data_IF_173923637288
#
_entry.id   IF_173923637288
#
_cell.length_a   1.000
_cell.length_b   1.000
_cell.length_c   1.000
_cell.angle_alpha   90.00
_cell.angle_beta   90.00
_cell.angle_gamma   90.00
#
_symmetry.space_group_name_H-M   'P 1'
#
loop_
_entity.id
_entity.type
_entity.pdbx_description
1 polymer ?
#
# COMPACT_ATOMS: atom_id res chain seq x y z
N UNK A 1 -6.07 13.99 7.86
CA UNK A 1 -6.24 13.18 6.85
C UNK A 1 -5.06 12.96 5.95
N UNK A 2 -3.87 13.23 6.01
CA UNK A 2 -2.67 12.44 5.50
C UNK A 2 -1.97 11.51 6.31
N UNK A 3 -2.09 11.62 7.43
CA UNK A 3 -1.45 11.03 8.58
C UNK A 3 -1.66 9.64 8.23
N UNK A 4 -3.19 9.50 8.68
CA UNK A 4 -3.91 8.09 8.51
C UNK A 4 -3.49 7.58 7.45
N UNK A 5 -3.53 8.06 6.13
CA UNK A 5 -2.85 7.16 4.78
C UNK A 5 -2.13 6.38 5.45
N UNK A 6 -0.68 7.34 6.07
CA UNK A 6 0.67 6.83 6.02
C UNK A 6 0.41 5.98 7.06
N UNK A 7 -0.21 6.19 8.22
CA UNK A 7 -0.10 4.52 9.38
C UNK A 7 -0.63 3.75 8.83
N UNK A 8 -1.60 4.01 7.75
CA UNK A 8 -2.39 2.37 7.35
C UNK A 8 -1.45 2.17 6.34
N UNK A 9 -0.70 2.45 5.43
CA UNK A 9 0.35 1.95 4.31
C UNK A 9 1.79 1.51 5.23
N UNK A 10 1.85 1.80 6.08
CA UNK A 10 2.69 1.35 7.04
C UNK A 10 2.48 0.44 7.45
N UNK A 11 1.57 0.29 8.26
CA UNK A 11 1.01 -1.26 9.25
C UNK A 11 0.88 -2.39 7.69
N UNK A 12 -0.07 -1.87 7.11
CA UNK A 12 0.17 -3.05 5.48
C UNK A 12 1.16 -3.70 5.30
N UNK A 13 2.20 -2.36 5.20
CA UNK A 13 3.40 -2.86 4.10
C UNK A 13 4.24 -3.94 5.52
N UNK A 14 4.36 -3.50 6.66
CA UNK A 14 4.69 -4.56 7.96
C UNK A 14 3.61 -5.78 8.11
N UNK A 15 2.63 -6.23 7.91
CA UNK A 15 1.93 -7.21 7.60
C UNK A 15 2.42 -7.86 6.67
N UNK A 16 2.33 -7.35 5.62
CA UNK A 16 3.09 -8.02 4.27
C UNK A 16 4.33 -8.22 4.42
N UNK A 17 5.36 -8.25 5.10
CA UNK A 17 6.33 -8.91 5.74
C UNK A 17 7.75 -8.03 5.09
N UNK A 18 6.93 -6.86 4.10
CA UNK A 18 8.05 -5.68 3.48
C UNK A 18 9.49 -5.60 4.28
N UNK A 19 10.78 -5.83 4.02
CA UNK A 19 11.82 -4.66 4.38
C UNK A 19 12.43 -3.99 4.35
N UNK A 20 12.26 -2.96 5.46
CA UNK A 20 12.10 -1.41 5.96
C UNK A 20 13.43 -1.31 5.15
N UNK A 21 14.35 -1.94 4.76
CA UNK A 21 15.70 -1.42 4.40
C UNK A 21 15.92 -1.51 2.66
N UNK A 22 14.84 -2.28 2.46
CA UNK A 22 14.72 -1.68 0.92
C UNK A 22 13.78 -0.55 0.03
N UNK A 23 13.06 0.47 1.76
CA UNK A 23 12.64 1.57 1.07
C UNK A 23 13.66 2.15 -0.19
N UNK A 24 14.20 2.30 -0.48
CA UNK A 24 15.02 3.11 -1.66
C UNK A 24 14.62 2.57 -2.75
N UNK A 25 14.75 1.37 -2.67
CA UNK A 25 14.69 0.66 -4.46
C UNK A 25 13.07 0.79 -4.49
N UNK A 26 11.90 0.66 -3.08
CA UNK A 26 10.70 0.98 -3.57
C UNK A 26 10.43 1.94 -4.07
N UNK A 27 10.72 3.38 -2.97
CA UNK A 27 11.07 4.73 -3.78
C UNK A 27 11.34 4.96 -4.66
N UNK A 28 12.09 4.38 -5.73
CA UNK A 28 12.67 4.30 -6.63
C UNK A 28 11.11 4.02 -7.64
N UNK A 29 10.48 2.41 -7.59
CA UNK A 29 9.67 2.27 -8.26
C UNK A 29 8.37 2.42 -8.19
N UNK A 30 8.03 3.41 -6.98
CA UNK A 30 6.97 4.45 -6.75
C UNK A 30 6.90 5.34 -7.74
N UNK A 31 8.18 5.70 -8.21
CA UNK A 31 8.41 7.44 -8.98
C UNK A 31 9.26 8.30 -8.18
N UNK A 32 9.80 8.19 -7.12
CA UNK A 32 10.46 8.89 -6.01
C UNK A 32 12.11 9.29 -6.73
N UNK A 33 12.63 10.07 -6.96
CA UNK A 33 13.84 10.56 -7.18
C UNK A 33 14.96 9.99 -6.34
N UNK A 34 16.10 9.73 -6.90
CA UNK A 34 17.68 9.11 -6.20
C UNK A 34 17.69 10.34 -5.19
N UNK A 35 18.02 11.66 -6.02
CA UNK A 35 17.94 12.62 -4.80
C UNK A 35 16.82 13.31 -3.27
N UNK A 36 15.88 13.09 -3.88
CA UNK A 36 15.27 12.93 -2.85
C UNK A 36 15.22 11.98 -1.97
N UNK A 37 15.14 10.87 -2.08
CA UNK A 37 15.76 9.65 -1.17
C UNK A 37 16.96 9.57 -0.68
N UNK A 38 18.45 10.45 -1.48
CA UNK A 38 19.26 10.62 -0.54
C UNK A 38 19.09 11.46 0.16
N UNK A 39 18.57 12.59 0.22
CA UNK A 39 18.33 13.65 1.21
C UNK A 39 17.40 13.00 2.43
N UNK A 40 16.21 12.22 2.01
CA UNK A 40 15.70 11.33 3.64
C UNK A 40 16.61 10.54 3.81
N UNK A 41 17.69 9.75 3.29
CA UNK A 41 19.14 9.59 3.75
C UNK A 41 20.28 10.03 5.27
N UNK A 42 19.86 11.25 4.43
CA UNK A 42 21.22 12.12 4.90
C UNK A 42 20.45 12.95 6.05
N UNK A 43 19.22 13.06 6.27
CA UNK A 43 18.09 13.58 7.34
C UNK A 43 18.17 12.75 8.12
N UNK A 44 17.92 11.45 8.18
CA UNK A 44 18.17 10.17 9.36
C UNK A 44 19.09 9.68 9.40
N UNK A 45 20.09 9.66 9.44
CA UNK A 45 21.25 8.75 9.37
C UNK A 45 21.09 7.65 10.09
N UNK A 46 20.70 6.62 9.89
CA UNK A 46 20.90 5.11 10.88
C UNK A 46 19.17 5.04 11.35
N UNK A 47 18.74 5.93 10.73
CA UNK A 47 17.17 5.62 11.22
C UNK A 47 16.39 5.50 10.22
N UNK A 48 16.43 4.14 9.28
CA UNK A 48 15.47 3.15 8.78
C UNK A 48 14.04 3.45 8.54
N UNK A 49 13.40 3.53 9.83
CA UNK A 49 12.04 3.30 10.00
C UNK A 49 11.59 4.67 9.77
N UNK A 50 12.21 5.66 10.00
CA UNK A 50 12.11 7.41 9.65
C UNK A 50 12.07 7.66 8.10
N UNK A 51 13.24 7.28 7.63
CA UNK A 51 13.79 6.88 6.32
C UNK A 51 12.51 6.25 5.42
N UNK A 52 12.10 5.25 5.96
CA UNK A 52 10.91 4.34 5.10
C UNK A 52 9.98 5.05 5.15
N UNK A 53 9.40 5.20 6.64
CA UNK A 53 8.20 6.41 6.85
C UNK A 53 8.15 7.87 5.86
N UNK A 54 9.33 8.66 5.81
CA UNK A 54 9.59 9.60 4.89
C UNK A 54 9.62 9.08 3.27
N UNK A 55 9.51 8.32 3.07
CA UNK A 55 9.91 7.64 1.73
C UNK A 55 8.38 7.36 1.52
N UNK A 56 7.51 7.13 2.36
CA UNK A 56 5.58 6.81 1.68
C UNK A 56 5.27 8.27 2.12
N UNK A 57 5.97 8.92 2.97
CA UNK A 57 5.00 10.65 2.77
C UNK A 57 5.63 10.87 1.41
N UNK A 58 6.25 10.79 1.20
CA UNK A 58 6.98 11.78 -0.47
C UNK A 58 5.99 11.08 -1.48
N UNK A 59 5.45 9.73 -1.12
CA UNK A 59 5.04 9.08 -2.48
C UNK A 59 3.61 9.63 -1.67
N UNK A 60 2.65 9.41 -0.90
CA UNK A 60 1.79 10.14 -0.43
C UNK A 60 1.05 11.46 -1.18
N UNK A 61 2.81 12.31 -0.95
CA UNK A 61 2.26 13.64 -1.46
C UNK A 61 2.32 13.77 -2.78
N UNK A 62 2.30 12.67 -3.56
CA UNK A 62 2.64 12.74 -4.82
C UNK A 62 3.74 13.21 -5.40
N UNK A 63 4.89 13.02 -4.70
CA UNK A 63 6.55 13.78 -5.11
C UNK A 63 7.03 13.54 -6.53
N UNK A 64 7.91 14.05 -7.13
CA UNK A 64 8.91 13.93 -8.30
C UNK A 64 7.66 12.98 -9.23
N UNK A 65 7.42 11.95 -9.83
CA UNK A 65 7.44 11.47 -10.55
C UNK A 65 5.96 10.23 -10.53
N UNK A 66 5.89 10.35 -9.21
CA UNK A 66 4.80 9.60 -8.87
C UNK A 66 3.67 9.35 -9.83
N UNK A 67 3.03 10.33 -10.06
CA UNK A 67 1.97 10.44 -11.53
C UNK A 67 2.20 9.40 -12.59
N UNK A 68 3.25 9.83 -13.16
CA UNK A 68 3.65 9.26 -14.22
C UNK A 68 3.51 7.31 -14.00
N UNK A 69 4.30 7.13 -12.49
CA UNK A 69 3.99 5.63 -12.12
C UNK A 69 2.76 5.23 -11.45
N UNK A 70 1.98 5.78 -11.73
CA UNK A 70 -0.03 5.31 -11.07
C UNK A 70 -0.67 6.36 -10.04
N UNK A 71 0.53 7.19 -9.68
CA UNK A 71 0.33 8.23 -8.47
C UNK A 71 0.27 7.35 -7.53
N UNK A 72 -0.05 7.94 -6.33
CA UNK A 72 -0.32 7.60 -4.72
C UNK A 72 -1.60 6.28 -4.20
N UNK A 73 -1.77 5.32 -5.35
CA UNK A 73 -2.57 4.27 -4.90
C UNK A 73 -2.19 2.90 -4.27
N UNK A 74 -3.31 2.00 -4.12
CA UNK A 74 -2.78 0.74 -3.22
C UNK A 74 -2.44 -0.16 -4.81
N UNK A 75 -2.75 0.37 -5.95
CA UNK A 75 -2.43 -1.04 -7.37
C UNK A 75 -0.96 -0.07 -7.42
N UNK A 76 -0.50 0.86 -7.85
CA UNK A 76 0.92 1.47 -7.94
C UNK A 76 1.77 0.73 -6.68
N UNK A 77 1.45 0.84 -5.37
CA UNK A 77 2.00 0.32 -4.64
C UNK A 77 2.20 -1.43 -4.78
N UNK A 78 1.38 -1.94 -5.09
CA UNK A 78 1.60 -3.51 -5.23
C UNK A 78 2.38 -4.08 -6.68
N UNK A 79 2.37 -2.97 -7.83
CA UNK A 79 2.81 -3.16 -8.60
C UNK A 79 4.14 -2.68 -8.58
N UNK A 80 4.66 -2.01 -7.72
CA UNK A 80 5.94 -1.33 -6.99
C UNK A 80 6.43 -2.68 -6.20
N UNK A 81 6.07 -3.43 -5.76
CA UNK A 81 6.21 -4.66 -5.04
C UNK A 81 6.54 -6.03 -5.48
N UNK A 82 5.00 -6.39 -6.73
CA UNK A 82 5.99 -7.65 -7.73
C UNK A 82 6.89 -6.99 -8.13
N UNK A 83 7.37 -5.67 -8.86
CA UNK A 83 8.36 -5.05 -9.67
C UNK A 83 9.64 -5.67 -9.00
N UNK A 84 9.57 -5.63 -7.55
CA UNK A 84 10.71 -5.79 -6.54
C UNK A 84 10.95 -6.91 -6.34
N UNK A 85 10.23 -8.06 -6.69
CA UNK A 85 10.03 -9.53 -6.79
C UNK A 85 9.72 -9.89 -5.30
N UNK A 86 9.30 -9.13 -4.50
CA UNK A 86 8.27 -8.97 -3.45
C UNK A 86 7.26 -9.67 -3.37
N UNK A 87 6.92 -10.36 -4.26
CA UNK A 87 5.23 -10.97 -4.87
C UNK A 87 4.68 -11.63 -3.51
N UNK A 88 4.83 -12.18 -2.47
CA UNK A 88 4.57 -12.26 -1.07
C UNK A 88 4.10 -11.27 -0.64
N UNK A 89 4.91 -10.19 -0.91
CA UNK A 89 4.08 -9.01 -0.11
C UNK A 89 3.00 -8.24 -0.65
N UNK A 90 3.20 -7.98 -1.97
CA UNK A 90 2.25 -8.03 -2.98
C UNK A 90 0.96 -8.64 -3.35
N UNK A 91 0.60 -10.06 -2.95
CA UNK A 91 -0.42 -11.03 -2.97
C UNK A 91 -1.05 -10.31 -1.71
N UNK A 92 -0.29 -10.41 -0.79
CA UNK A 92 -0.80 -9.98 0.42
C UNK A 92 -1.88 -8.39 0.76
N UNK A 93 -1.19 -7.65 0.41
CA UNK A 93 -1.14 -6.37 0.08
C UNK A 93 -2.84 -6.24 -0.87
N UNK A 94 -3.11 -7.35 -2.06
CA UNK A 94 -4.11 -7.78 -2.89
C UNK A 94 -5.04 -8.36 -1.99
N UNK A 95 -5.04 -8.87 -1.30
CA UNK A 95 -5.76 -9.56 -0.68
C UNK A 95 -6.34 -8.31 0.89
N UNK A 96 -5.46 -7.76 1.47
CA UNK A 96 -6.14 -7.09 2.25
C UNK A 96 -7.33 -6.19 1.49
N UNK A 97 -6.41 -5.35 0.38
CA UNK A 97 -7.70 -4.52 -0.34
C UNK A 97 -8.64 -5.24 -0.82
N UNK A 98 -8.89 -6.60 -1.23
CA UNK A 98 -9.99 -7.52 -1.10
C UNK A 98 -11.03 -7.40 0.56
N UNK A 99 -10.31 -7.56 1.42
CA UNK A 99 -10.93 -7.52 2.71
C UNK A 99 -11.18 -6.38 3.34
N UNK A 100 -10.98 -5.11 2.87
CA UNK A 100 -11.11 -3.50 3.01
C UNK A 100 -12.32 -3.30 1.99
N UNK A 101 -12.35 -3.88 0.76
CA UNK A 101 -13.77 -3.40 0.29
C UNK A 101 -14.65 -4.30 0.72
N UNK A 102 -14.86 -5.72 0.99
CA UNK A 102 -15.69 -6.57 1.63
C UNK A 102 -16.24 -5.61 3.07
N UNK A 103 -15.94 -4.92 3.53
CA UNK A 103 -16.56 -4.34 4.60
C UNK A 103 -17.00 -3.05 4.64
N UNK A 104 -17.45 -2.27 3.20
CA UNK A 104 -18.25 -1.72 3.04
C UNK A 104 -19.53 -1.95 2.05
N UNK A 105 -19.61 -3.47 2.16
CA UNK A 105 -21.13 -3.94 1.65
C UNK A 105 -22.01 -4.84 2.79
N UNK A 106 -22.56 -3.48 4.19
CA UNK A 106 -23.49 -4.61 4.65
C UNK A 106 -24.86 -4.76 3.82
N UNK A 107 -25.09 -6.16 3.80
CA UNK A 107 -26.24 -6.58 3.87
C UNK A 107 -27.55 -5.91 3.39
N UNK A 108 -28.10 -6.78 2.09
CA UNK A 108 -29.43 -6.49 1.87
C UNK A 108 -29.61 -7.98 1.17
N UNK A 109 -30.53 -8.93 1.82
CA UNK A 109 -31.95 -9.91 1.24
C UNK A 109 -31.30 -11.40 1.92
N UNK A 110 -31.60 -11.67 3.02
CA UNK A 110 -32.56 -12.89 3.69
C UNK A 110 -33.68 -12.49 3.34
N UNK A 111 -34.50 -13.88 2.97
CA UNK A 111 -35.75 -13.70 2.82
C UNK A 111 -36.58 -13.47 1.34
N UNK A 112 -37.43 -14.21 0.60
CA UNK A 112 -37.68 -15.56 1.01
C UNK A 112 -38.16 -16.33 -0.02
N UNK A 113 -39.29 -17.39 0.50
CA UNK A 113 -40.00 -18.39 -0.01
C UNK A 113 -39.56 -19.35 -1.00
N UNK A 114 -39.72 -20.90 -1.15
CA UNK A 114 -40.45 -21.53 -1.66
C UNK A 114 -41.32 -22.35 -0.41
N UNK A 115 -42.58 -21.94 -0.02
CA UNK A 115 -43.91 -22.76 0.09
C UNK A 115 -44.53 -23.61 -0.69
N UNK A 116 -44.76 -25.02 -0.39
CA UNK A 116 -45.87 -25.70 -0.57
C UNK A 116 -45.81 -26.10 -2.23
N UNK A 117 -46.11 -27.94 -2.14
CA UNK A 117 -47.13 -28.51 -2.62
C UNK A 117 -47.24 -29.94 -2.16
N UNK A 118 -47.78 -30.74 -1.19
CA UNK A 118 -48.12 -31.73 -0.84
C UNK A 118 -48.63 -32.36 -2.43
N UNK A 119 -48.70 -33.34 -2.57
CA UNK A 119 -49.68 -34.70 -2.95
C UNK A 119 -48.81 -36.07 -2.18
#
# INVERSE_FOLDING_TARGET
MILEQLIDVLNLLKRCGFPQRRWIELGLTLGLYKNSLDAIEKDFPRDVSRCFMECLSQWLSRADNVDSKGGATFDSLSDALKSLNENVAADKLDQEKRNAMISGNDIKGTNDAHCSTAT
#
